data_IF_935010486382
#
_entry.id   IF_935010486382
#
_cell.length_a   1.000
_cell.length_b   1.000
_cell.length_c   1.000
_cell.angle_alpha   90.00
_cell.angle_beta   90.00
_cell.angle_gamma   90.00
#
_symmetry.space_group_name_H-M   'P 1'
#
loop_
_entity.id
_entity.type
_entity.pdbx_description
1 polymer ?
#
# COMPACT_ATOMS: atom_id res chain seq x y z
N UNK A 1 4.81 -9.02 -11.67
CA UNK A 1 4.88 -9.91 -12.31
C UNK A 1 2.90 -9.77 -12.82
N UNK A 2 2.36 -10.17 -13.52
CA UNK A 2 1.00 -10.42 -13.43
C UNK A 2 0.43 -11.33 -14.57
N UNK A 3 -0.68 -11.65 -14.16
CA UNK A 3 -1.37 -13.45 -14.97
C UNK A 3 -2.96 -13.17 -14.78
N UNK A 4 -3.60 -14.16 -14.45
CA UNK A 4 -4.76 -14.40 -13.84
C UNK A 4 -4.50 -15.29 -12.76
N UNK A 5 -5.45 -15.66 -12.17
CA UNK A 5 -5.40 -16.67 -10.88
C UNK A 5 -5.24 -18.24 -11.29
N UNK A 6 -6.17 -18.36 -12.29
CA UNK A 6 -5.50 -19.88 -12.34
C UNK A 6 -4.47 -20.02 -13.53
N UNK A 7 -3.98 -19.18 -13.88
CA UNK A 7 -2.40 -19.36 -14.71
C UNK A 7 -1.66 -18.97 -13.93
N UNK A 8 -1.35 -18.70 -12.91
CA UNK A 8 -0.70 -18.34 -11.46
C UNK A 8 -1.06 -19.50 -10.80
N UNK A 9 -1.53 -20.38 -10.51
CA UNK A 9 -1.83 -21.53 -9.77
C UNK A 9 -1.46 -22.39 -10.14
N UNK A 10 -1.29 -22.72 -11.62
CA UNK A 10 -0.37 -23.26 -12.40
C UNK A 10 1.17 -23.52 -12.63
N UNK A 11 1.33 -21.87 -12.68
CA UNK A 11 2.86 -21.11 -12.67
C UNK A 11 3.24 -21.96 -11.13
N UNK A 12 2.62 -21.83 -10.00
CA UNK A 12 3.18 -21.66 -8.85
C UNK A 12 3.76 -23.17 -8.32
N UNK A 13 4.84 -22.85 -8.19
CA UNK A 13 5.89 -24.13 -7.75
C UNK A 13 6.63 -23.27 -6.74
N UNK A 14 7.62 -24.74 -6.41
CA UNK A 14 8.75 -24.42 -5.15
C UNK A 14 9.85 -23.48 -5.46
N UNK A 15 9.85 -23.24 -7.07
CA UNK A 15 10.69 -22.26 -7.67
C UNK A 15 10.14 -20.78 -8.25
N UNK A 16 8.81 -20.73 -7.65
CA UNK A 16 8.24 -19.34 -8.16
C UNK A 16 8.81 -18.15 -7.76
N UNK A 17 9.25 -18.35 -6.20
CA UNK A 17 10.53 -16.92 -6.32
C UNK A 17 11.38 -16.89 -6.61
N UNK A 18 12.21 -17.93 -7.49
CA UNK A 18 13.19 -17.51 -8.09
C UNK A 18 12.92 -16.72 -9.60
N UNK A 19 11.81 -17.46 -9.69
CA UNK A 19 11.14 -16.69 -10.84
C UNK A 19 10.88 -15.13 -10.95
N UNK A 20 10.13 -15.07 -9.89
CA UNK A 20 9.87 -13.32 -9.45
C UNK A 20 11.47 -12.77 -9.15
N UNK A 21 12.15 -13.67 -8.66
CA UNK A 21 13.79 -12.57 -8.18
C UNK A 21 14.27 -12.51 -9.96
N UNK A 22 14.34 -13.10 -11.02
CA UNK A 22 14.46 -12.73 -12.22
C UNK A 22 13.70 -11.93 -12.99
N UNK A 23 12.42 -11.79 -12.65
CA UNK A 23 12.09 -10.68 -12.83
C UNK A 23 12.02 -8.95 -12.03
N UNK A 24 12.30 -9.27 -11.20
CA UNK A 24 12.75 -8.15 -10.39
C UNK A 24 14.50 -7.91 -10.49
N UNK A 25 15.43 -8.59 -11.10
CA UNK A 25 16.83 -8.39 -12.00
C UNK A 25 16.70 -7.70 -13.34
N UNK A 26 15.92 -8.22 -14.43
CA UNK A 26 15.33 -7.52 -15.15
C UNK A 26 14.80 -6.14 -15.01
N UNK A 27 13.97 -5.68 -14.20
CA UNK A 27 13.07 -4.47 -14.04
C UNK A 27 14.25 -3.89 -13.35
N UNK A 28 15.02 -4.02 -12.68
CA UNK A 28 15.76 -2.99 -11.54
C UNK A 28 17.38 -2.85 -12.04
N UNK A 29 17.86 -3.99 -13.05
CA UNK A 29 19.38 -4.50 -12.75
C UNK A 29 19.90 -4.85 -11.34
N UNK A 30 19.32 -5.00 -10.47
CA UNK A 30 19.86 -5.31 -9.37
C UNK A 30 19.10 -6.70 -8.85
N UNK A 31 20.07 -7.83 -7.92
CA UNK A 31 19.18 -8.73 -7.00
C UNK A 31 18.30 -8.45 -6.02
N UNK A 32 17.15 -9.02 -5.80
CA UNK A 32 16.60 -9.00 -4.47
C UNK A 32 17.74 -8.96 -3.62
N UNK A 33 17.41 -8.76 -2.14
CA UNK A 33 18.27 -8.51 -0.85
C UNK A 33 17.47 -10.05 -0.62
N UNK A 34 18.29 -10.98 0.57
CA UNK A 34 17.65 -12.09 0.71
C UNK A 34 16.77 -12.14 1.71
N UNK A 35 16.26 -10.94 2.75
CA UNK A 35 15.09 -10.53 3.51
C UNK A 35 13.86 -10.62 2.01
N UNK A 36 13.81 -9.71 1.50
CA UNK A 36 13.00 -9.48 0.30
C UNK A 36 12.76 -10.88 -0.31
N UNK A 37 13.91 -11.79 -1.07
CA UNK A 37 13.67 -13.23 -1.89
C UNK A 37 13.17 -13.79 -0.07
N UNK A 38 13.58 -14.05 0.86
CA UNK A 38 12.74 -14.66 1.98
C UNK A 38 11.16 -14.35 2.41
N UNK A 39 10.33 -13.09 2.06
CA UNK A 39 8.96 -12.38 2.91
C UNK A 39 8.42 -12.68 1.59
N UNK A 40 9.04 -12.80 -0.07
CA UNK A 40 8.47 -13.58 -0.96
C UNK A 40 7.75 -14.85 -0.53
N UNK A 41 8.98 -16.18 -0.43
CA UNK A 41 8.77 -17.47 0.07
C UNK A 41 7.57 -17.41 0.77
N UNK A 42 7.51 -16.44 1.79
CA UNK A 42 6.25 -16.60 2.89
C UNK A 42 5.00 -16.31 2.71
N UNK A 43 4.75 -15.21 1.90
CA UNK A 43 3.73 -13.99 1.63
C UNK A 43 3.52 -14.58 0.24
N UNK A 44 3.52 -15.80 -0.88
CA UNK A 44 3.25 -15.70 -1.68
C UNK A 44 2.43 -17.22 -1.43
N UNK A 45 3.14 -17.98 0.23
CA UNK A 45 2.73 -19.54 0.11
C UNK A 45 1.49 -18.90 0.63
N UNK A 46 1.11 -18.37 1.56
CA UNK A 46 -0.07 -17.85 2.47
C UNK A 46 -1.60 -17.15 0.82
N UNK A 47 -0.76 -16.69 0.70
CA UNK A 47 -1.59 -15.82 -1.10
C UNK A 47 -2.22 -17.24 -1.83
N UNK A 48 -1.01 -18.16 -1.90
CA UNK A 48 -1.61 -19.11 -3.04
C UNK A 48 -3.17 -19.73 -2.51
N UNK A 49 -3.01 -19.94 -1.16
CA UNK A 49 -4.13 -20.52 -0.27
C UNK A 49 -5.36 -19.66 -0.66
N UNK A 50 -5.12 -18.28 -0.61
CA UNK A 50 -6.33 -17.66 -0.79
C UNK A 50 -7.12 -17.10 -2.24
N UNK A 51 -5.68 -17.47 -3.03
CA UNK A 51 -6.45 -17.52 -4.70
C UNK A 51 -7.19 -19.05 -5.11
N UNK A 52 -6.94 -20.06 -4.58
CA UNK A 52 -7.04 -20.85 -4.68
C UNK A 52 -8.90 -21.12 -4.17
N UNK A 53 -9.11 -20.31 -3.80
CA UNK A 53 -11.11 -19.84 -3.58
C UNK A 53 -11.20 -18.78 -4.55
N UNK A 54 -10.68 -18.08 -4.92
CA UNK A 54 -10.67 -16.70 -6.42
C UNK A 54 -11.10 -17.37 -7.66
N UNK A 55 -12.03 -17.84 -8.35
CA UNK A 55 -12.44 -17.93 -9.35
C UNK A 55 -12.23 -16.85 -10.41
N UNK A 56 -11.09 -17.28 -11.26
CA UNK A 56 -10.31 -16.08 -12.18
C UNK A 56 -11.07 -14.95 -11.83
N UNK A 57 -9.68 -14.36 -11.57
CA UNK A 57 -9.25 -13.08 -11.22
C UNK A 57 -7.89 -12.47 -12.15
N UNK A 58 -7.95 -11.24 -12.31
CA UNK A 58 -5.98 -10.64 -12.67
C UNK A 58 -5.63 -10.68 -11.06
N UNK A 59 -4.25 -11.05 -10.96
CA UNK A 59 -3.24 -10.78 -10.50
C UNK A 59 -2.09 -10.12 -10.48
N UNK A 60 -1.93 -9.01 -9.99
CA UNK A 60 -0.75 -8.28 -10.23
C UNK A 60 0.46 -8.53 -8.42
N UNK A 61 1.28 -9.10 -8.98
CA UNK A 61 2.57 -8.77 -7.97
C UNK A 61 3.80 -7.99 -7.81
N UNK A 62 4.06 -7.40 -6.66
CA UNK A 62 5.10 -6.70 -6.37
C UNK A 62 4.94 -5.38 -7.11
N UNK A 63 3.68 -4.87 -7.71
CA UNK A 63 3.18 -3.25 -8.15
C UNK A 63 3.91 -2.32 -7.93
N UNK A 64 4.28 -1.68 -8.61
CA UNK A 64 5.47 -0.32 -7.87
C UNK A 64 4.44 0.83 -8.03
N UNK A 65 4.32 1.06 -7.22
CA UNK A 65 2.98 2.81 -6.83
C UNK A 65 3.84 3.50 -7.03
N UNK A 66 2.92 4.62 -8.32
CA UNK A 66 2.99 5.74 -8.74
C UNK A 66 4.36 6.69 -7.64
N UNK A 67 4.87 7.66 -8.59
CA UNK A 67 5.38 8.80 -7.68
C UNK A 67 6.44 8.59 -6.47
N UNK A 68 6.58 7.14 -6.53
CA UNK A 68 7.64 6.71 -5.27
C UNK A 68 8.38 5.25 -5.62
N UNK A 69 8.97 4.70 -4.57
CA UNK A 69 9.67 3.51 -4.60
C UNK A 69 9.13 2.41 -3.48
N UNK A 70 7.63 2.10 -3.21
CA UNK A 70 7.14 1.49 -2.80
C UNK A 70 6.67 0.35 -3.56
N UNK A 71 5.87 -0.41 -3.12
CA UNK A 71 5.34 -1.71 -3.68
C UNK A 71 4.17 -1.91 -2.94
N UNK A 72 3.12 -2.03 -3.43
CA UNK A 72 2.24 -2.89 -3.30
C UNK A 72 2.21 -4.55 -3.47
N UNK A 73 2.34 -5.34 -2.27
CA UNK A 73 2.28 -7.01 -2.70
C UNK A 73 1.46 -7.75 -3.69
N UNK A 74 0.64 -7.54 -3.44
CA UNK A 74 -0.49 -7.65 -4.29
C UNK A 74 -1.46 -7.20 -4.63
N UNK A 75 -2.08 -6.72 -5.89
CA UNK A 75 -3.06 -6.01 -6.49
C UNK A 75 -4.18 -7.02 -7.29
N UNK A 76 -5.19 -7.73 -6.73
CA UNK A 76 -6.18 -8.33 -7.60
C UNK A 76 -7.20 -7.33 -8.29
N UNK A 77 -7.23 -7.93 -9.52
CA UNK A 77 -8.39 -6.93 -10.31
C UNK A 77 -9.82 -8.36 -10.75
N UNK A 78 -10.65 -7.34 -10.62
CA UNK A 78 -11.77 -8.55 -10.36
C UNK A 78 -13.22 -7.61 -11.55
N UNK A 79 -14.08 -7.44 -11.43
CA UNK A 79 -15.29 -6.76 -11.95
C UNK A 79 -16.60 -6.84 -11.12
N UNK A 80 -17.26 -6.15 -10.64
CA UNK A 80 -18.48 -6.06 -9.34
C UNK A 80 -19.47 -5.54 -10.75
N UNK A 81 -20.35 -4.18 -10.13
CA UNK A 81 -20.75 -3.34 -10.88
C UNK A 81 -19.63 -2.65 -12.25
N UNK A 82 -18.69 -2.51 -11.87
CA UNK A 82 -17.56 -1.51 -12.77
C UNK A 82 -16.42 -2.63 -12.13
N UNK A 83 -15.16 -2.58 -13.36
CA UNK A 83 -13.57 -2.92 -12.72
C UNK A 83 -13.35 -2.47 -11.31
N UNK A 84 -12.38 -3.28 -10.94
CA UNK A 84 -12.65 -3.24 -9.64
C UNK A 84 -11.03 -3.42 -9.02
N UNK A 85 -10.75 -2.68 -8.26
CA UNK A 85 -8.85 -3.76 -7.85
C UNK A 85 -9.27 -3.58 -6.00
N UNK A 86 -8.79 -4.55 -5.98
CA UNK A 86 -8.46 -4.99 -4.09
C UNK A 86 -6.74 -4.82 -4.40
N UNK A 87 -6.20 -3.86 -3.13
CA UNK A 87 -4.70 -3.41 -3.20
C UNK A 87 -4.44 -4.42 -1.69
N UNK A 88 -3.47 -4.96 -1.43
CA UNK A 88 -2.88 -5.91 -0.82
C UNK A 88 -1.61 -5.64 -0.15
N UNK A 89 -1.58 -5.19 1.00
CA UNK A 89 -0.02 -5.31 1.94
C UNK A 89 -0.07 -6.18 2.78
N UNK A 90 0.83 -6.91 2.57
CA UNK A 90 1.13 -8.24 3.77
C UNK A 90 2.30 -8.07 4.61
N UNK A 91 2.23 -8.46 5.66
CA UNK A 91 3.16 -8.20 6.87
C UNK A 91 3.26 -9.85 7.38
N UNK A 92 4.59 -10.25 7.66
CA UNK A 92 5.15 -11.49 8.27
C UNK A 92 4.80 -11.56 9.25
N UNK A 93 4.73 -10.27 10.09
CA UNK A 93 4.85 -9.95 11.62
C UNK A 93 4.22 -11.17 12.65
N UNK A 94 5.16 -11.34 13.95
CA UNK A 94 4.43 -11.74 14.86
C UNK A 94 3.49 -11.41 15.73
N UNK A 95 4.18 -10.39 15.89
CA UNK A 95 3.37 -9.16 16.64
C UNK A 95 3.13 -7.89 15.93
N UNK A 96 2.14 -7.22 16.83
CA UNK A 96 1.85 -5.63 16.23
C UNK A 96 1.40 -4.91 17.59
N UNK A 97 1.54 -3.68 17.01
CA UNK A 97 0.82 -3.26 18.68
C UNK A 97 0.93 -1.57 17.52
N UNK A 98 -0.43 -0.92 17.91
CA UNK A 98 -0.59 0.68 16.74
C UNK A 98 -0.01 1.10 18.10
N UNK A 99 0.64 2.55 17.29
CA UNK A 99 1.07 3.54 18.26
C UNK A 99 0.38 4.90 17.92
N UNK A 100 -0.57 5.30 16.24
CA UNK A 100 -0.78 6.26 16.12
C UNK A 100 -1.09 6.06 14.56
N UNK A 101 -1.61 6.43 13.44
CA UNK A 101 -2.18 6.14 12.28
C UNK A 101 -0.85 6.50 11.17
N UNK A 102 0.34 6.57 11.96
CA UNK A 102 1.65 6.29 11.21
C UNK A 102 2.25 5.06 10.98
N UNK A 103 2.37 5.27 12.46
CA UNK A 103 3.56 4.23 13.61
C UNK A 103 2.90 2.81 14.24
N UNK A 104 3.25 1.73 13.90
CA UNK A 104 3.22 0.80 14.78
C UNK A 104 4.44 0.03 15.97
N UNK A 105 4.35 -0.83 16.50
CA UNK A 105 5.53 -1.33 17.29
C UNK A 105 5.46 -2.97 16.61
N UNK A 106 6.16 -3.87 15.49
CA UNK A 106 6.10 -4.64 14.73
C UNK A 106 7.13 -5.90 15.15
N UNK A 107 7.36 -6.91 15.80
CA UNK A 107 8.36 -7.29 16.39
C UNK A 107 9.48 -6.67 16.92
N UNK A 108 8.91 -5.76 18.01
CA UNK A 108 9.87 -4.75 19.56
C UNK A 108 10.56 -3.76 17.99
N UNK A 109 9.65 -3.31 16.88
CA UNK A 109 10.63 -2.23 16.11
C UNK A 109 9.34 -1.93 15.56
N UNK A 110 10.02 -0.02 16.05
CA UNK A 110 8.77 0.82 14.84
C UNK A 110 8.90 0.53 13.65
N UNK A 111 7.93 0.63 12.89
CA UNK A 111 7.82 0.43 11.38
C UNK A 111 6.35 1.11 11.15
N UNK A 112 6.57 1.42 9.89
CA UNK A 112 5.12 2.14 9.30
C UNK A 112 3.63 1.32 9.39
N UNK A 113 3.16 2.26 9.72
CA UNK A 113 1.13 1.47 9.74
C UNK A 113 1.02 1.03 8.44
N UNK A 114 0.60 -0.18 8.32
CA UNK A 114 0.67 -0.80 7.02
C UNK A 114 -0.46 -0.44 6.12
N UNK A 115 -1.84 0.16 7.16
CA UNK A 115 -3.32 0.35 6.95
C UNK A 115 -2.75 1.77 6.31
N UNK A 116 -2.05 2.73 7.28
CA UNK A 116 -1.74 4.06 6.48
C UNK A 116 -0.69 3.60 4.58
N UNK A 117 0.04 2.72 4.66
CA UNK A 117 0.60 2.27 3.36
C UNK A 117 -0.57 2.23 2.18
N UNK A 118 -1.49 1.07 2.70
CA UNK A 118 -2.27 1.10 1.74
C UNK A 118 -3.35 1.62 1.31
N UNK A 119 -3.95 2.67 2.33
CA UNK A 119 -4.62 3.56 2.12
C UNK A 119 -4.04 4.59 1.13
N UNK A 120 -2.52 4.99 1.01
CA UNK A 120 -2.13 6.13 0.34
C UNK A 120 -1.20 5.58 -0.70
N UNK A 121 -1.15 4.20 -1.08
CA UNK A 121 -1.33 3.32 -2.65
C UNK A 121 -2.16 3.45 -3.49
N UNK A 122 -3.93 3.29 -2.62
CA UNK A 122 -4.91 3.34 -2.98
C UNK A 122 -5.00 4.76 -3.72
N UNK A 123 -5.13 6.04 -2.92
CA UNK A 123 -4.76 7.53 -3.10
C UNK A 123 -4.00 7.54 -4.42
N UNK A 124 -2.89 7.28 -4.63
CA UNK A 124 -1.45 7.17 -5.59
C UNK A 124 -2.42 6.58 -7.04
N UNK A 125 -2.20 5.12 -6.77
CA UNK A 125 -3.11 4.84 -8.12
C UNK A 125 -4.03 5.80 -8.43
N UNK A 126 -5.22 5.83 -7.85
CA UNK A 126 -6.69 6.71 -8.37
C UNK A 126 -6.07 7.46 -8.93
N UNK A 127 -5.23 8.52 -8.20
CA UNK A 127 -5.15 9.70 -8.81
C UNK A 127 -4.25 10.00 -9.67
N UNK A 128 -2.59 9.40 -9.97
CA UNK A 128 -1.62 9.12 -10.59
C UNK A 128 -2.06 8.37 -11.80
N UNK A 129 -2.87 7.56 -12.21
CA UNK A 129 -3.10 6.76 -13.35
C UNK A 129 -4.09 7.01 -14.24
N UNK A 130 -3.97 6.85 -15.28
CA UNK A 130 -4.82 7.01 -16.15
C UNK A 130 -5.53 5.93 -17.05
N UNK A 131 -6.84 6.21 -17.19
CA UNK A 131 -7.76 5.13 -17.09
C UNK A 131 -8.35 3.74 -16.69
N UNK A 132 -8.37 4.28 -15.99
CA UNK A 132 -9.22 3.84 -14.03
C UNK A 132 -9.90 4.35 -13.22
N UNK A 133 -10.18 5.15 -13.93
CA UNK A 133 -11.18 6.66 -13.03
C UNK A 133 -12.30 6.14 -12.43
N UNK A 134 -12.94 4.75 -13.06
CA UNK A 134 -14.05 4.20 -13.78
C UNK A 134 -14.53 2.85 -12.31
N UNK A 135 -12.61 2.54 -12.11
CA UNK A 135 -12.27 1.42 -11.46
C UNK A 135 -12.91 1.61 -9.67
N UNK A 136 -13.64 0.63 -9.08
CA UNK A 136 -13.59 0.68 -7.75
C UNK A 136 -12.04 0.29 -6.80
N UNK A 137 -11.75 1.16 -6.16
CA UNK A 137 -10.91 0.40 -5.48
C UNK A 137 -11.05 0.77 -3.76
N UNK A 138 -10.32 -0.52 -3.61
CA UNK A 138 -10.23 -1.14 -2.22
C UNK A 138 -8.87 -1.59 -1.92
N UNK A 139 -8.51 -1.74 -0.46
CA UNK A 139 -7.53 -2.04 -0.31
C UNK A 139 -7.43 -3.09 1.37
N UNK A 140 -6.41 -3.52 1.94
CA UNK A 140 -6.65 -4.04 2.49
C UNK A 140 -5.10 -4.75 2.63
N UNK A 141 -4.65 -4.93 4.68
CA UNK A 141 -3.83 -5.41 5.38
C UNK A 141 -4.31 -7.09 5.68
N UNK A 142 -3.02 -7.81 5.57
CA UNK A 142 -3.17 -9.00 5.65
C UNK A 142 -1.77 -9.33 6.50
N UNK A 143 -1.68 -9.76 8.04
CA UNK A 143 -0.85 -9.92 8.61
C UNK A 143 -0.50 -11.78 8.79
N UNK A 144 -0.09 -12.31 7.55
CA UNK A 144 -0.23 -13.74 7.62
C UNK A 144 0.01 -14.60 9.11
N UNK A 145 1.01 -13.92 9.41
CA UNK A 145 1.60 -14.96 10.65
C UNK A 145 1.18 -14.58 12.32
N UNK A 146 0.58 -13.66 12.71
CA UNK A 146 -0.77 -12.89 13.43
C UNK A 146 -1.57 -14.01 13.38
N UNK A 147 -1.88 -14.32 14.75
CA UNK A 147 -2.90 -15.34 14.48
C UNK A 147 -3.97 -15.01 15.66
N UNK A 148 -3.80 -14.11 16.48
CA UNK A 148 -5.03 -13.20 16.96
C UNK A 148 -4.76 -11.87 17.29
N UNK A 149 -5.91 -10.94 16.19
CA UNK A 149 -5.21 -9.55 16.88
C UNK A 149 -6.58 -9.22 17.36
N UNK A 150 -6.26 -8.88 18.61
CA UNK A 150 -7.16 -8.13 19.96
C UNK A 150 -8.23 -7.13 19.43
N UNK A 151 -7.86 -6.61 18.37
CA UNK A 151 -9.03 -5.42 17.48
C UNK A 151 -9.46 -5.81 16.32
N UNK A 152 -10.73 -6.26 15.70
CA UNK A 152 -11.46 -5.92 14.21
C UNK A 152 -11.23 -4.59 14.32
N UNK A 153 -10.36 -4.19 12.89
CA UNK A 153 -9.77 -2.95 12.43
C UNK A 153 -10.18 -2.89 11.08
N UNK A 154 -10.73 -2.14 10.92
CA UNK A 154 -11.37 -2.63 9.63
C UNK A 154 -9.95 -2.58 8.27
N UNK A 155 -10.37 -3.44 7.90
CA UNK A 155 -9.47 -3.66 6.26
C UNK A 155 -8.16 -4.31 6.97
N UNK A 156 -7.86 -4.38 8.17
CA UNK A 156 -6.58 -5.73 8.70
C UNK A 156 -7.44 -6.74 8.79
N UNK A 157 -6.49 -7.44 8.59
CA UNK A 157 -6.71 -9.15 8.87
C UNK A 157 -5.32 -10.23 9.15
N UNK A 158 -6.25 -10.85 10.27
CA UNK A 158 -4.83 -11.96 10.53
C UNK A 158 -5.06 -13.05 9.89
N UNK A 159 -3.63 -13.77 9.74
CA UNK A 159 -3.42 -14.73 9.30
C UNK A 159 -4.39 -16.17 9.43
N UNK A 160 -5.42 -16.30 10.49
CA UNK A 160 -6.34 -17.23 10.75
C UNK A 160 -7.63 -16.88 10.55
N UNK A 161 -7.85 -15.11 9.91
CA UNK A 161 -9.15 -14.97 9.11
C UNK A 161 -9.32 -15.24 8.24
N UNK A 162 -8.84 -16.38 7.39
CA UNK A 162 -8.99 -16.52 6.42
C UNK A 162 -10.76 -16.60 5.18
N UNK A 163 -11.52 -17.51 5.84
CA UNK A 163 -12.79 -16.98 5.48
C UNK A 163 -13.33 -15.57 5.00
N UNK A 164 -12.88 -14.67 6.35
CA UNK A 164 -13.15 -13.48 6.04
C UNK A 164 -12.42 -12.38 5.14
N UNK A 165 -11.48 -13.27 4.65
CA UNK A 165 -10.39 -12.14 3.58
C UNK A 165 -11.09 -12.75 2.70
N UNK A 166 -11.09 -13.95 2.24
CA UNK A 166 -11.66 -14.62 1.16
C UNK A 166 -13.15 -13.93 0.54
N UNK A 167 -14.13 -13.92 1.88
CA UNK A 167 -15.17 -13.17 1.55
C UNK A 167 -15.11 -11.86 1.11
N UNK A 168 -14.31 -11.40 1.74
CA UNK A 168 -14.23 -9.66 1.18
C UNK A 168 -13.34 -9.76 0.13
N UNK A 169 -13.02 -10.49 -0.58
CA UNK A 169 -11.95 -10.64 -1.78
C UNK A 169 -12.89 -10.64 -2.83
N UNK A 170 -14.55 -11.58 -2.20
CA UNK A 170 -15.21 -12.06 -3.27
C UNK A 170 -15.86 -10.90 -3.26
N UNK A 171 -17.09 -10.35 -2.19
CA UNK A 171 -17.58 -9.34 -2.44
C UNK A 171 -17.08 -7.97 -3.46
N UNK A 172 -15.74 -7.63 -3.30
CA UNK A 172 -14.80 -6.57 -4.19
C UNK A 172 -14.35 -6.71 -5.52
N UNK A 173 -14.77 -8.11 -5.48
CA UNK A 173 -13.95 -8.82 -7.21
C UNK A 173 -14.94 -9.52 -8.07
N UNK A 174 -15.97 -10.19 -7.50
CA UNK A 174 -16.73 -10.80 -7.87
C UNK A 174 -18.09 -10.22 -8.72
N UNK A 175 -18.77 -10.44 -9.57
CA UNK A 175 -18.87 -11.89 -10.23
C UNK A 175 -18.16 -12.23 -10.97
N UNK A 176 -17.42 -11.16 -11.62
CA UNK A 176 -16.25 -11.20 -13.31
C UNK A 176 -14.99 -11.03 -12.83
N UNK A 177 -13.96 -11.20 -14.54
CA UNK A 177 -12.82 -10.84 -14.33
C UNK A 177 -12.80 -10.18 -16.11
N UNK A 178 -12.30 -9.07 -16.29
CA UNK A 178 -11.79 -8.92 -17.81
C UNK A 178 -10.81 -8.67 -17.81
N UNK A 179 -10.18 -9.50 -18.76
CA UNK A 179 -8.51 -9.24 -18.92
C UNK A 179 -8.53 -7.98 -19.66
N UNK A 180 -9.52 -7.45 -20.47
CA UNK A 180 -9.01 -6.01 -20.51
C UNK A 180 -8.93 -4.85 -19.69
N UNK A 181 -9.31 -5.16 -18.09
CA UNK A 181 -9.46 -4.66 -17.09
C UNK A 181 -7.94 -4.98 -16.69
N UNK A 182 -7.52 -5.78 -16.47
CA UNK A 182 -6.03 -6.22 -16.12
C UNK A 182 -5.21 -5.33 -16.90
N UNK A 183 -5.70 -5.34 -18.22
CA UNK A 183 -4.58 -5.23 -19.50
C UNK A 183 -4.23 -3.46 -19.65
N UNK A 184 -5.60 -2.94 -19.13
CA UNK A 184 -5.83 -1.81 -18.95
C UNK A 184 -4.88 -0.85 -17.50
N UNK A 185 -5.14 -1.68 -16.66
CA UNK A 185 -4.39 -0.77 -15.47
C UNK A 185 -2.79 -1.48 -15.36
N UNK A 186 -2.10 -2.49 -15.58
CA UNK A 186 -1.03 -2.74 -16.06
C UNK A 186 -0.20 -1.70 -17.22
N UNK A 187 -1.03 -1.35 -17.77
CA UNK A 187 -0.51 -0.59 -19.38
C UNK A 187 -0.48 0.82 -18.83
N UNK A 188 -1.23 1.25 -18.04
CA UNK A 188 -1.76 2.39 -18.01
C UNK A 188 -0.56 3.69 -17.56
N UNK A 189 -0.50 4.82 -18.43
CA UNK A 189 0.22 5.86 -18.50
C UNK A 189 0.46 6.51 -16.81
N UNK A 190 1.45 7.03 -16.35
CA UNK A 190 1.09 8.15 -14.81
C UNK A 190 0.81 9.45 -15.62
N UNK A 191 -0.33 10.08 -15.18
CA UNK A 191 -0.59 11.26 -14.83
C UNK A 191 -0.06 12.17 -14.09
N UNK A 192 0.54 13.28 -13.89
CA UNK A 192 0.63 14.50 -13.01
C UNK A 192 -0.73 14.42 -12.30
N UNK A 193 -0.54 14.12 -10.85
CA UNK A 193 -1.36 14.51 -10.02
C UNK A 193 -1.75 16.20 -10.10
N UNK A 194 -2.93 16.56 -10.17
CA UNK A 194 -2.73 18.28 -10.88
C UNK A 194 -3.06 19.32 -9.71
N UNK A 195 -3.16 18.63 -8.50
CA UNK A 195 -3.86 19.63 -7.34
C UNK A 195 -4.05 19.57 -5.64
N UNK A 196 -2.80 19.28 -5.65
CA UNK A 196 -2.42 18.86 -4.24
C UNK A 196 -3.18 19.95 -3.38
N UNK A 197 -3.38 21.49 -3.73
CA UNK A 197 -3.89 22.38 -2.91
C UNK A 197 -5.37 21.97 -3.00
N UNK A 198 -5.81 21.55 -3.98
CA UNK A 198 -7.32 21.05 -4.08
C UNK A 198 -7.62 20.11 -3.09
N UNK A 199 -7.05 19.10 -3.14
CA UNK A 199 -6.88 18.06 -1.54
C UNK A 199 -7.09 18.73 -0.50
N UNK A 200 -5.93 19.68 -0.42
CA UNK A 200 -5.44 20.21 0.98
C UNK A 200 -6.90 20.91 1.11
N UNK A 201 -7.18 22.24 0.07
CA UNK A 201 -8.61 22.99 0.50
C UNK A 201 -9.84 21.74 0.74
N UNK A 202 -10.37 20.58 0.33
CA UNK A 202 -10.75 19.86 0.25
C UNK A 202 -11.29 19.42 1.80
N UNK A 203 -10.03 18.87 2.65
CA UNK A 203 -9.92 18.44 3.29
C UNK A 203 -9.65 19.20 4.53
N UNK A 204 -10.03 20.78 4.79
CA UNK A 204 -8.85 21.57 5.31
C UNK A 204 -9.49 21.20 7.16
N UNK A 205 -10.85 20.63 6.89
CA UNK A 205 -11.07 20.03 8.36
C UNK A 205 -10.52 19.47 9.27
N UNK A 206 -10.57 18.41 8.51
CA UNK A 206 -9.99 17.18 8.54
C UNK A 206 -8.54 17.35 9.23
N UNK A 207 -7.52 18.19 7.94
CA UNK A 207 -6.28 18.58 8.52
C UNK A 207 -6.36 19.31 10.13
N UNK A 208 -7.16 20.01 10.01
CA UNK A 208 -7.35 21.17 11.30
C UNK A 208 -7.10 20.15 12.17
N UNK A 209 -8.44 19.65 12.55
CA UNK A 209 -8.59 18.30 13.33
C UNK A 209 -7.30 17.40 13.50
N UNK A 210 -6.12 17.25 12.84
CA UNK A 210 -4.95 16.18 12.67
C UNK A 210 -5.25 15.24 11.88
N UNK A 211 -6.26 14.80 11.14
CA UNK A 211 -6.59 14.05 10.24
C UNK A 211 -5.33 13.79 8.61
N UNK A 212 -4.42 13.82 8.96
CA UNK A 212 -3.76 13.99 7.79
C UNK A 212 -3.55 12.75 7.18
N UNK A 213 -4.32 11.32 7.24
CA UNK A 213 -5.06 10.62 6.78
C UNK A 213 -5.22 10.88 5.18
N UNK A 214 -6.64 11.62 5.51
CA UNK A 214 -7.16 12.26 4.69
C UNK A 214 -6.62 12.95 3.24
N UNK A 215 -4.98 13.48 3.15
CA UNK A 215 -4.23 13.36 2.25
C UNK A 215 -3.78 12.40 1.21
N UNK A 216 -3.60 11.02 2.34
CA UNK A 216 -3.39 9.38 2.08
C UNK A 216 -4.74 9.07 0.59
N UNK A 217 -5.91 9.50 1.31
CA UNK A 217 -6.53 8.77 0.90
C UNK A 217 -7.22 10.00 -0.76
N UNK A 218 -6.17 11.09 -1.14
CA UNK A 218 -5.95 12.18 -1.86
C UNK A 218 -4.57 11.47 -2.68
N UNK A 219 -3.80 10.47 -2.75
CA UNK A 219 -2.60 10.20 -3.07
C UNK A 219 -1.40 11.32 -2.66
N UNK A 220 -1.97 12.31 -1.31
CA UNK A 220 -0.71 12.81 -1.77
C UNK A 220 -0.14 12.67 0.09
N UNK A 221 -0.19 11.38 0.61
CA UNK A 221 0.41 10.53 1.95
C UNK A 221 1.91 10.65 1.42
N UNK A 222 2.60 10.82 2.38
CA UNK A 222 4.20 10.47 2.50
C UNK A 222 3.85 8.95 2.66
N UNK A 223 5.61 8.74 1.79
CA UNK A 223 6.26 7.24 1.75
C UNK A 223 7.01 7.21 3.37
N UNK A 224 7.19 5.54 3.56
CA UNK A 224 7.86 5.21 4.64
C UNK A 224 9.50 5.96 4.86
N UNK A 225 10.35 6.19 3.35
CA UNK A 225 11.14 6.98 3.86
C UNK A 225 11.05 8.41 3.96
N UNK A 226 9.91 9.08 3.47
CA UNK A 226 9.41 10.59 4.12
C UNK A 226 8.53 10.84 5.32
N UNK A 227 8.22 9.42 5.92
CA UNK A 227 7.56 9.24 7.20
C UNK A 227 8.66 9.53 8.08
N UNK A 228 10.05 9.09 8.35
CA UNK A 228 10.65 9.02 8.67
C UNK A 228 11.06 9.94 9.51
N UNK A 229 11.89 10.56 8.79
CA UNK A 229 12.39 12.29 9.10
C UNK A 229 10.55 13.28 9.61
N UNK A 230 10.21 12.85 8.79
CA UNK A 230 8.37 13.64 9.28
C UNK A 230 8.49 13.43 10.67
N UNK A 231 8.10 12.42 11.45
CA UNK A 231 7.89 11.80 12.17
C UNK A 231 8.75 12.34 13.20
N UNK A 232 10.31 12.15 13.00
CA UNK A 232 11.13 12.84 14.05
C UNK A 232 11.21 14.14 14.39
N UNK A 233 10.96 15.31 13.11
CA UNK A 233 10.19 16.34 13.26
C UNK A 233 9.07 16.84 14.15
N UNK A 234 8.11 16.23 13.75
CA UNK A 234 6.69 16.31 14.52
C UNK A 234 7.07 15.92 16.12
N UNK A 235 7.82 15.17 16.34
CA UNK A 235 8.10 14.66 17.86
C UNK A 235 8.59 15.81 18.53
N UNK A 236 9.95 16.32 17.85
CA UNK A 236 10.60 17.52 18.41
C UNK A 236 10.03 18.77 18.52
N UNK A 237 9.05 18.85 17.58
CA UNK A 237 7.80 19.76 17.45
C UNK A 237 7.18 19.66 19.01
N UNK A 238 6.37 18.43 19.72
CA UNK A 238 5.77 17.86 20.31
C UNK A 238 6.05 17.94 21.78
N UNK A 239 7.64 18.09 21.82
CA UNK A 239 8.38 17.66 22.91
C UNK A 239 9.17 18.99 23.15
N UNK A 240 9.08 20.06 22.58
CA UNK A 240 9.38 21.45 22.95
C UNK A 240 10.86 21.58 22.16
N UNK A 241 11.49 20.08 21.72
CA UNK A 241 13.02 20.42 21.20
C UNK A 241 13.30 21.03 20.38
N UNK A 242 14.31 21.89 20.55
CA UNK A 242 14.70 22.84 19.70
C UNK A 242 15.49 22.26 18.14
N UNK A 243 15.88 22.45 17.21
CA UNK A 243 16.32 21.75 15.64
C UNK A 243 15.88 22.46 14.45
N UNK A 244 17.34 22.32 13.76
CA UNK A 244 17.27 22.97 12.51
C UNK A 244 17.48 21.54 11.72
N UNK A 245 16.35 21.25 11.18
CA UNK A 245 16.42 19.85 9.86
C UNK A 245 17.03 20.23 8.81
N UNK A 246 17.61 19.83 7.84
CA UNK A 246 18.28 19.70 6.40
C UNK A 246 17.69 18.43 5.55
N UNK A 247 16.68 18.31 5.09
CA UNK A 247 15.80 17.11 4.38
C UNK A 247 16.98 17.51 2.91
N UNK A 248 17.51 16.04 2.75
CA UNK A 248 18.31 15.82 1.68
C UNK A 248 17.51 14.68 0.96
N UNK A 249 17.65 14.89 -0.80
CA UNK A 249 16.96 14.41 -1.39
C UNK A 249 16.66 14.09 -2.68
N UNK A 250 16.71 13.78 -3.92
CA UNK A 250 16.76 13.71 -5.03
C UNK A 250 15.80 14.47 -5.79
N UNK A 251 15.95 15.32 -7.13
CA UNK A 251 15.25 16.03 -7.57
C UNK A 251 13.34 14.63 -7.55
N UNK A 252 12.36 14.86 -7.77
CA UNK A 252 11.13 14.77 -7.34
C UNK A 252 11.00 13.30 -5.88
N UNK A 253 11.97 13.39 -5.18
CA UNK A 253 11.89 12.60 -3.94
C UNK A 253 10.48 13.33 -3.06
N UNK A 254 9.73 13.90 -3.38
CA UNK A 254 8.82 14.42 -2.77
C UNK A 254 9.25 15.55 -1.60
N UNK A 255 10.19 16.34 -1.38
CA UNK A 255 10.57 17.51 -0.50
C UNK A 255 9.80 17.93 0.03
N UNK A 256 8.96 18.41 -1.01
CA UNK A 256 7.75 19.43 -0.83
C UNK A 256 6.33 18.71 -0.33
N UNK A 257 6.12 17.85 -0.82
CA UNK A 257 4.52 17.23 0.12
C UNK A 257 5.43 16.77 2.05
N UNK A 258 6.74 16.84 1.79
CA UNK A 258 6.90 16.72 3.63
C UNK A 258 7.04 17.95 4.02
N UNK A 259 7.54 19.04 3.48
CA UNK A 259 7.50 20.63 4.12
C UNK A 259 5.89 21.11 3.70
N UNK A 260 4.95 20.62 3.38
CA UNK A 260 3.79 21.04 3.18
C UNK A 260 2.87 20.21 4.22
N UNK A 261 3.17 19.11 4.24
CA UNK A 261 2.94 18.23 5.26
C UNK A 261 2.81 18.38 6.89
N UNK A 262 4.62 19.09 6.98
CA UNK A 262 4.80 19.72 8.27
C UNK A 262 4.23 20.88 8.51
N UNK A 263 3.65 21.60 7.51
CA UNK A 263 3.02 23.11 7.61
C UNK A 263 1.81 22.80 8.06
N UNK A 264 0.81 21.76 7.52
CA UNK A 264 0.10 21.37 7.98
C UNK A 264 -0.39 20.90 8.97
N UNK A 265 0.33 20.23 9.86
CA UNK A 265 0.28 19.29 10.82
C UNK A 265 0.86 20.29 12.08
N UNK A 266 2.39 21.39 11.84
CA UNK A 266 1.91 22.61 12.36
C UNK A 266 1.28 23.45 12.84
N UNK A 267 0.09 23.67 11.74
CA UNK A 267 -0.26 24.28 12.00
C UNK A 267 -1.89 24.11 12.59
N UNK A 268 -2.19 22.63 12.50
CA UNK A 268 -3.24 22.08 13.52
C UNK A 268 -3.05 21.38 14.78
N UNK A 269 -1.69 22.03 15.38
CA UNK A 269 -1.00 21.58 16.44
C UNK A 269 -1.13 22.84 16.98
N UNK A 270 -1.05 23.92 16.01
CA UNK A 270 -0.67 25.38 16.64
C UNK A 270 0.24 25.94 17.51
N UNK A 271 1.34 25.19 16.58
CA UNK A 271 2.55 25.33 16.93
C UNK A 271 3.38 25.75 15.31
#
# INVERSE_FOLDING_TARGET
>A
YYNNTKSFLEEYNKDFPDALANKYRELFHVSPGLYLYNSWKSSIAYLYNLIKALNSKGIVLEYIIPAGGERADAIFVGNTVSPSLMIIEMKGWRTMEIVDDYSVIADNKKEVNPAYQVLNYSGKIKYSIEGIENFNINSMVILYNILNHNKSMDGIYSGNEQELIIKELKKNLDPGFDPHSLATFVNARYRQNINLFEAVRKYHLDIKNGAMKALASEGYGLYSEQLEPYLEIINDLLTGTPGNYIIHGGPGSGKSLIALNLLLRSSAMGK
#
